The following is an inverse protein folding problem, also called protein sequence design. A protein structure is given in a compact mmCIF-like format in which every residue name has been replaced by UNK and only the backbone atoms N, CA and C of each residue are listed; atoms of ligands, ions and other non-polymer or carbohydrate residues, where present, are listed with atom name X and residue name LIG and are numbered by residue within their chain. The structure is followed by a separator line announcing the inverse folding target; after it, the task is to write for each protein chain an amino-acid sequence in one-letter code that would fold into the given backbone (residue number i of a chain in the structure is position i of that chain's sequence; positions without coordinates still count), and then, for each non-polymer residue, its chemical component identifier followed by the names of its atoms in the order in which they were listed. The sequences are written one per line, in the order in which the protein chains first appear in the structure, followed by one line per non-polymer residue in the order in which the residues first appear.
data_IF_256683197954
#
_entry.id   IF_256683197954
#
_cell.length_a   1.000
_cell.length_b   1.000
_cell.length_c   1.000
_cell.angle_alpha   90.00
_cell.angle_beta   90.00
_cell.angle_gamma   90.00
#
_symmetry.space_group_name_H-M   'P 1'
#
loop_
_entity.id
_entity.type
_entity.pdbx_description
1 polymer ?
#
# COMPACT_ATOMS: atom_id res chain seq x y z
N UNK A 1 23.95 4.16 0.33
CA UNK A 1 23.58 3.43 0.85
C UNK A 1 22.86 2.33 -0.17
N UNK A 2 22.82 1.36 -0.66
CA UNK A 2 22.13 0.31 -1.31
C UNK A 2 21.49 -0.30 -0.72
N UNK A 3 20.39 -0.33 -0.67
CA UNK A 3 18.92 -0.55 0.41
C UNK A 3 19.05 -1.97 -0.32
N UNK A 4 19.63 -3.32 0.07
CA UNK A 4 19.31 -4.91 -0.54
C UNK A 4 17.99 -5.14 -0.15
N UNK A 5 16.90 -5.07 0.66
CA UNK A 5 15.57 -6.13 0.93
C UNK A 5 14.68 -4.90 -0.07
N UNK A 6 14.05 -6.40 -0.33
CA UNK A 6 12.94 -6.71 -1.50
C UNK A 6 11.57 -6.00 -0.33
N UNK A 7 10.39 -5.38 -0.99
CA UNK A 7 9.41 -5.20 -0.13
C UNK A 7 8.24 -5.46 -0.68
N UNK A 8 7.40 -5.71 -0.40
CA UNK A 8 5.91 -6.37 -1.18
C UNK A 8 4.73 -4.93 -0.98
N UNK A 9 4.38 -4.36 -1.78
CA UNK A 9 3.81 -3.32 -1.99
C UNK A 9 2.09 -3.74 -1.97
N UNK A 10 1.32 -4.14 -1.45
CA UNK A 10 -0.29 -4.44 -1.25
C UNK A 10 -1.24 -3.95 -1.19
N UNK A 11 -2.32 -3.68 -2.25
CA UNK A 11 -3.52 -3.14 -2.18
C UNK A 11 -4.79 -3.93 -2.14
N UNK A 12 -5.32 -3.82 -1.22
CA UNK A 12 -6.58 -4.67 -0.94
C UNK A 12 -7.78 -3.59 -2.19
N UNK A 13 -8.30 -4.49 -2.83
CA UNK A 13 -9.33 -3.12 -3.78
C UNK A 13 -10.51 -4.39 -4.10
N UNK A 14 -12.18 -3.49 -4.03
CA UNK A 14 -13.20 -3.99 -4.48
C UNK A 14 -14.15 -2.91 -5.18
N UNK A 15 -14.45 -2.94 -6.36
CA UNK A 15 -15.11 -2.12 -7.00
C UNK A 15 -14.20 -1.35 -7.75
N UNK A 16 -12.85 -0.99 -7.76
CA UNK A 16 -12.44 0.21 -7.99
C UNK A 16 -11.51 0.12 -9.32
N UNK A 17 -12.13 -0.54 -10.47
CA UNK A 17 -11.36 -0.67 -11.78
C UNK A 17 -11.22 0.98 -11.76
N UNK A 18 -11.73 2.26 -11.81
CA UNK A 18 -11.53 3.41 -12.59
C UNK A 18 -10.13 4.48 -11.37
N UNK A 19 -9.75 4.04 -11.11
CA UNK A 19 -8.39 4.46 -9.93
C UNK A 19 -7.21 3.92 -9.75
N UNK A 20 -6.89 2.91 -9.51
CA UNK A 20 -5.74 1.44 -9.70
C UNK A 20 -4.41 2.15 -10.88
N UNK A 21 -5.44 2.49 -11.65
CA UNK A 21 -4.26 3.29 -12.81
C UNK A 21 -3.57 4.54 -12.11
N UNK A 22 -3.87 5.68 -11.41
CA UNK A 22 -3.31 6.53 -10.63
C UNK A 22 -2.06 6.08 -9.16
N UNK A 23 -2.64 4.92 -8.65
CA UNK A 23 -2.01 4.14 -7.55
C UNK A 23 -0.33 3.65 -8.39
N UNK A 24 -0.93 3.13 -9.72
CA UNK A 24 0.51 2.45 -10.68
C UNK A 24 0.94 3.56 -10.86
N UNK A 25 0.63 4.26 -11.89
CA UNK A 25 1.59 5.35 -11.86
C UNK A 25 2.07 6.13 -11.07
N UNK A 26 1.65 6.16 -9.76
CA UNK A 26 2.21 6.89 -8.56
C UNK A 26 3.93 5.38 -7.98
N UNK A 27 3.57 4.43 -8.16
CA UNK A 27 4.40 3.61 -7.86
C UNK A 27 5.52 3.38 -8.77
N UNK A 28 5.28 3.21 -10.17
CA UNK A 28 6.07 3.57 -11.54
C UNK A 28 7.03 5.19 -11.32
N UNK A 29 7.19 5.98 -10.29
CA UNK A 29 7.60 7.35 -10.30
C UNK A 29 8.11 6.78 -8.97
N UNK A 30 8.27 5.97 -8.32
CA UNK A 30 8.99 5.98 -7.42
C UNK A 30 10.36 5.79 -7.35
N UNK A 31 11.22 6.18 -6.87
CA UNK A 31 13.04 6.62 -6.92
C UNK A 31 13.20 4.87 -6.55
N UNK A 32 12.88 4.47 -5.33
CA UNK A 32 13.32 2.94 -5.15
C UNK A 32 12.77 1.38 -6.17
N UNK A 33 13.29 0.76 -6.77
CA UNK A 33 12.45 0.10 -7.73
C UNK A 33 12.17 -1.46 -7.27
N UNK A 34 13.16 -1.53 -5.83
CA UNK A 34 13.05 -2.63 -4.92
C UNK A 34 11.57 -3.36 -4.27
N UNK A 35 11.01 -3.66 -5.32
CA UNK A 35 9.57 -3.95 -4.65
C UNK A 35 8.35 -4.50 -5.63
N UNK A 36 7.87 -5.21 -5.42
CA UNK A 36 6.66 -5.89 -6.31
C UNK A 36 5.31 -5.12 -5.68
N UNK A 37 4.38 -5.31 -6.59
CA UNK A 37 3.17 -4.83 -6.42
C UNK A 37 1.52 -6.27 -6.38
N UNK A 38 1.54 -5.91 -5.46
CA UNK A 38 0.51 -7.04 -5.31
C UNK A 38 -0.81 -6.14 -4.78
N UNK A 39 -1.70 -6.69 -5.83
CA UNK A 39 -3.25 -6.11 -5.85
C UNK A 39 -4.33 -7.03 -5.40
N UNK A 40 -4.85 -7.49 -4.39
CA UNK A 40 -5.99 -8.33 -4.01
C UNK A 40 -6.93 -7.74 -3.94
N UNK A 41 -7.79 -8.53 -5.04
CA UNK A 41 -9.51 -8.09 -5.15
C UNK A 41 -10.29 -8.81 -5.07
N UNK A 42 -10.82 -8.08 -3.82
CA UNK A 42 -11.69 -9.26 -3.38
C UNK A 42 -13.32 -9.79 -3.73
N UNK A 43 -12.68 -10.15 -4.84
CA UNK A 43 -14.36 -10.36 -5.40
C UNK A 43 -14.88 -9.19 -6.10
N UNK A 44 -14.55 -8.49 -7.17
CA UNK A 44 -15.15 -7.01 -7.12
C UNK A 44 -16.20 -7.95 -8.14
N UNK A 45 -17.02 -6.81 -8.68
CA UNK A 45 -18.34 -7.47 -9.46
C UNK A 45 -18.36 -6.53 -10.69
N UNK A 46 -17.61 -5.22 -10.67
CA UNK A 46 -17.64 -4.29 -11.91
C UNK A 46 -15.92 -5.09 -12.89
N UNK A 47 -15.66 -4.24 -13.72
CA UNK A 47 -14.45 -4.92 -14.13
C UNK A 47 -13.00 -4.47 -13.84
N UNK A 48 -13.15 -4.45 -12.54
CA UNK A 48 -11.49 -4.01 -11.94
C UNK A 48 -10.41 -5.30 -12.40
N UNK A 49 -10.69 -6.06 -12.16
CA UNK A 49 -9.90 -7.39 -12.60
C UNK A 49 -9.21 -7.39 -13.98
N UNK A 50 -10.58 -7.19 -14.79
CA UNK A 50 -10.12 -7.52 -16.33
C UNK A 50 -9.34 -6.33 -16.72
N UNK A 51 -9.77 -5.20 -15.99
CA UNK A 51 -8.87 -3.78 -16.82
C UNK A 51 -7.48 -3.87 -15.88
N UNK A 52 -7.61 -4.58 -15.45
CA UNK A 52 -5.68 -4.80 -14.57
C UNK A 52 -5.20 -5.95 -15.74
N UNK A 53 -6.15 -6.68 -15.92
CA UNK A 53 -5.41 -8.36 -16.90
C UNK A 53 -4.99 -7.68 -18.33
N UNK A 54 -5.62 -6.58 -18.95
CA UNK A 54 -5.77 -6.00 -20.37
C UNK A 54 -4.90 -5.02 -19.84
N UNK A 55 -4.63 -4.13 -19.56
CA UNK A 55 -3.68 -2.76 -18.84
C UNK A 55 -2.19 -3.48 -18.85
N UNK A 56 -2.25 -4.17 -18.54
CA UNK A 56 -0.60 -5.20 -17.64
C UNK A 56 0.30 -5.95 -19.21
N UNK A 57 -1.16 -6.70 -19.76
CA UNK A 57 -0.91 -7.96 -20.49
C UNK A 57 -0.49 -9.29 -19.51
N UNK A 58 -1.30 -9.23 -18.21
CA UNK A 58 -0.85 -10.12 -17.68
C UNK A 58 -1.61 -11.81 -17.45
N UNK A 59 -0.57 -12.72 -17.30
CA UNK A 59 -0.55 -13.97 -17.46
C UNK A 59 -1.37 -15.02 -16.95
N UNK A 60 -2.32 -15.49 -16.36
CA UNK A 60 -2.64 -16.51 -15.57
C UNK A 60 -1.86 -17.23 -15.31
N UNK A 61 -1.46 -17.07 -13.57
CA UNK A 61 -0.16 -18.59 -13.49
C UNK A 61 -0.82 -19.35 -12.46
N UNK A 62 0.06 -20.55 -11.66
CA UNK A 62 -0.64 -21.52 -10.68
C UNK A 62 0.94 -20.94 -9.62
N UNK A 63 0.69 -20.49 -8.47
CA UNK A 63 1.28 -19.93 -7.22
C UNK A 63 0.48 -20.40 -5.97
N UNK A 64 1.83 -21.39 -5.31
CA UNK A 64 0.71 -21.77 -4.07
C UNK A 64 1.05 -20.44 -3.09
N UNK A 65 -0.37 -20.18 -1.95
CA UNK A 65 -0.45 -19.38 -1.10
C UNK A 65 -0.09 -20.20 -0.01
N UNK A 66 1.13 -19.65 1.24
CA UNK A 66 0.66 -20.49 2.15
C UNK A 66 0.28 -19.64 3.35
N UNK A 67 -1.20 -19.98 3.46
CA UNK A 67 -2.15 -19.44 4.59
C UNK A 67 -2.01 -19.73 6.11
N UNK A 68 -1.18 -19.18 6.43
CA UNK A 68 -0.63 -18.79 7.90
C UNK A 68 -1.88 -18.09 8.42
N UNK A 69 -2.80 -17.13 8.16
CA UNK A 69 -3.77 -16.28 8.44
C UNK A 69 -4.77 -16.47 7.56
N UNK A 70 -5.70 -16.75 8.50
CA UNK A 70 -7.46 -17.82 7.68
C UNK A 70 -7.89 -16.03 6.83
N UNK A 71 -8.61 -16.49 5.15
CA UNK A 71 -8.69 -16.17 4.24
C UNK A 71 -9.44 -16.51 3.69
N UNK A 72 -10.21 -16.02 3.01
CA UNK A 72 -11.32 -16.91 1.83
C UNK A 72 -9.79 -17.04 0.66
N UNK A 73 -10.66 -18.19 -0.29
CA UNK A 73 -9.32 -18.71 -0.98
C UNK A 73 -9.49 -17.72 -2.58
N UNK A 74 -8.35 -18.21 -3.25
CA UNK A 74 -7.77 -17.30 -4.16
C UNK A 74 -8.63 -18.39 -5.59
N UNK A 75 -9.19 -17.37 -6.43
CA UNK A 75 -10.16 -17.94 -7.75
C UNK A 75 -9.10 -17.95 -8.63
N UNK A 76 -8.37 -16.65 -8.80
CA UNK A 76 -7.44 -17.12 -10.22
C UNK A 76 -6.06 -15.92 -9.27
N UNK A 77 -5.00 -16.09 -9.96
CA UNK A 77 -3.79 -15.34 -9.84
C UNK A 77 -3.20 -15.10 -11.17
N UNK A 78 -2.90 -13.76 -11.43
CA UNK A 78 -2.55 -13.19 -12.83
C UNK A 78 -0.66 -12.27 -11.95
N UNK A 79 -0.03 -12.29 -13.58
CA UNK A 79 1.01 -11.78 -13.00
C UNK A 79 1.82 -11.38 -14.25
N UNK A 80 2.25 -10.12 -14.44
CA UNK A 80 3.06 -9.04 -15.45
C UNK A 80 4.33 -9.84 -16.02
N UNK A 81 4.30 -10.49 -17.24
CA UNK A 81 5.49 -10.77 -17.48
C UNK A 81 6.97 -9.90 -17.76
N UNK A 82 6.62 -8.57 -17.83
CA UNK A 82 8.07 -7.83 -18.39
C UNK A 82 7.86 -5.99 -17.96
N UNK A 83 7.40 -6.08 -16.75
CA UNK A 83 7.27 -4.60 -16.10
C UNK A 83 8.57 -4.55 -15.33
N UNK A 84 8.74 -2.95 -14.85
CA UNK A 84 9.91 -2.44 -14.16
C UNK A 84 9.47 -3.03 -12.91
N UNK A 85 8.14 -3.20 -12.53
CA UNK A 85 7.76 -3.36 -11.26
C UNK A 85 7.02 -4.40 -11.33
N UNK A 86 7.23 -6.15 -11.14
CA UNK A 86 6.63 -6.74 -10.94
C UNK A 86 5.06 -6.31 -10.15
N UNK A 87 4.09 -7.01 -10.95
CA UNK A 87 2.69 -7.26 -10.90
C UNK A 87 1.97 -8.23 -10.87
N UNK A 88 1.41 -8.30 -9.24
CA UNK A 88 0.68 -9.77 -8.95
C UNK A 88 -0.39 -9.09 -9.04
N UNK A 89 -2.09 -9.82 -9.65
CA UNK A 89 -3.08 -9.75 -9.24
C UNK A 89 -3.88 -11.08 -8.85
N UNK A 90 -4.05 -11.35 -7.62
CA UNK A 90 -5.13 -12.16 -6.38
C UNK A 90 -6.31 -11.83 -6.21
N UNK A 91 -6.98 -12.55 -7.50
CA UNK A 91 -9.09 -12.33 -7.37
C UNK A 91 -9.32 -13.38 -6.49
N UNK A 92 -9.81 -13.10 -5.34
CA UNK A 92 -10.49 -14.19 -4.28
C UNK A 92 -11.71 -14.14 -4.42
N UNK A 93 -12.65 -14.87 -3.75
CA UNK A 93 -14.02 -14.79 -3.01
C UNK A 93 -14.25 -13.68 -1.90
N UNK A 94 -14.75 -12.68 -2.15
CA UNK A 94 -15.22 -11.77 -1.29
C UNK A 94 -15.29 -12.06 0.19
N UNK A 95 -14.80 -11.79 0.86
CA UNK A 95 -14.51 -11.71 2.44
C UNK A 95 -14.37 -10.26 3.20
N UNK A 96 -14.22 -9.41 2.65
CA UNK A 96 -14.57 -7.79 2.90
C UNK A 96 -12.56 -7.52 3.29
N UNK A 97 -12.76 -6.19 4.08
CA UNK A 97 -11.29 -6.01 3.73
C UNK A 97 -10.71 -6.20 4.53
N UNK A 98 -10.37 -6.79 5.67
CA UNK A 98 -9.82 -7.64 6.57
C UNK A 98 -9.48 -9.04 5.90
N UNK A 99 -9.71 -9.46 5.29
CA UNK A 99 -9.31 -10.65 4.41
C UNK A 99 -8.86 -10.93 3.48
N UNK A 100 -9.48 -9.48 2.66
CA UNK A 100 -8.39 -9.24 1.73
C UNK A 100 -6.67 -8.66 2.37
N UNK A 101 -6.83 -8.08 3.56
CA UNK A 101 -5.68 -7.86 4.08
C UNK A 101 -4.76 -9.07 4.39
N UNK A 102 -5.47 -10.07 5.09
CA UNK A 102 -4.73 -11.43 5.54
C UNK A 102 -4.54 -12.05 4.18
N UNK A 103 -5.31 -12.01 2.74
CA UNK A 103 -4.87 -12.60 1.91
C UNK A 103 -3.39 -11.69 1.21
N UNK A 104 -3.29 -10.71 1.44
CA UNK A 104 -2.23 -9.77 0.85
C UNK A 104 -1.03 -10.40 1.76
N UNK A 105 -0.98 -10.20 2.98
CA UNK A 105 -0.05 -10.59 4.00
C UNK A 105 0.52 -12.12 3.55
N UNK A 106 -0.02 -12.94 3.81
CA UNK A 106 0.15 -14.79 3.31
C UNK A 106 0.97 -14.65 1.64
N UNK A 107 0.08 -13.69 1.24
CA UNK A 107 1.38 -13.83 -0.50
C UNK A 107 2.11 -12.70 -0.84
N UNK A 108 2.53 -11.90 0.42
CA UNK A 108 3.84 -11.34 0.31
C UNK A 108 4.91 -12.12 0.07
N UNK A 109 5.59 -11.29 -0.62
CA UNK A 109 6.96 -12.84 -1.12
C UNK A 109 8.38 -12.39 -0.44
N UNK A 110 8.28 -10.92 0.62
CA UNK A 110 9.44 -10.19 1.19
C UNK A 110 9.13 -9.78 2.49
N UNK A 111 10.00 -10.17 3.54
CA UNK A 111 9.99 -9.83 4.76
C UNK A 111 9.21 -8.91 5.27
N UNK A 112 9.42 -7.58 4.54
CA UNK A 112 8.17 -6.57 4.69
C UNK A 112 7.13 -6.15 3.81
N UNK A 113 6.23 -5.28 4.55
CA UNK A 113 5.43 -5.17 2.92
C UNK A 113 4.28 -3.63 3.53
N UNK A 114 4.29 -3.39 2.45
CA UNK A 114 3.52 -2.11 2.65
C UNK A 114 1.91 -2.35 2.48
N UNK A 115 0.98 -1.65 3.26
CA UNK A 115 -0.36 -1.68 3.15
C UNK A 115 -0.99 -0.84 2.79
N UNK A 116 -1.86 -0.67 1.79
CA UNK A 116 -2.11 0.84 0.61
C UNK A 116 -3.32 0.62 0.27
N UNK A 117 -4.26 1.42 0.59
CA UNK A 117 -5.22 1.95 -0.46
C UNK A 117 -5.83 2.35 -1.61
N UNK A 118 -6.46 1.74 -2.69
CA UNK A 118 -6.64 1.71 -3.67
C UNK A 118 -6.48 3.26 -4.28
N UNK A 119 -7.33 4.30 -3.62
CA UNK A 119 -7.29 5.48 -3.94
C UNK A 119 -6.19 6.21 -3.06
N UNK A 120 -4.83 5.82 -3.29
CA UNK A 120 -4.25 6.64 -2.47
C UNK A 120 -2.69 7.15 -3.49
N UNK A 121 -2.41 8.25 -3.30
CA UNK A 121 -1.13 8.28 -4.57
C UNK A 121 0.40 9.03 -3.35
N UNK A 122 1.57 7.64 -3.88
CA UNK A 122 2.69 8.00 -3.49
C UNK A 122 3.43 9.35 -3.87
N UNK A 123 4.15 10.17 -3.43
CA UNK A 123 4.96 11.23 -3.75
C UNK A 123 6.43 10.15 -4.14
N UNK A 124 7.37 10.80 -5.20
CA UNK A 124 8.37 9.93 -5.48
C UNK A 124 9.43 9.06 -4.65
N UNK A 125 9.63 9.55 -3.45
CA UNK A 125 10.48 9.10 -2.63
C UNK A 125 9.72 8.52 -1.26
N UNK A 126 8.54 8.23 -0.96
CA UNK A 126 7.32 7.29 -0.31
C UNK A 126 7.97 6.24 0.27
N UNK A 127 8.51 5.43 -0.55
CA UNK A 127 9.29 3.89 -0.15
C UNK A 127 10.54 3.98 0.22
N UNK A 128 10.91 4.89 -0.17
CA UNK A 128 12.50 4.89 0.59
C UNK A 128 12.38 5.39 2.00
N UNK A 129 11.20 6.57 1.80
CA UNK A 129 11.38 7.34 2.99
C UNK A 129 10.67 6.48 4.74
N UNK A 130 9.68 5.70 4.59
CA UNK A 130 8.85 4.67 5.08
C UNK A 130 9.97 3.41 5.27
N UNK A 131 10.62 2.96 4.65
CA UNK A 131 11.92 1.74 4.91
C UNK A 131 12.89 2.11 5.60
N UNK A 132 13.33 3.36 5.31
CA UNK A 132 14.77 3.58 6.40
C UNK A 132 14.55 3.76 8.04
N UNK A 133 13.65 3.97 8.67
CA UNK A 133 13.39 3.25 9.63
C UNK A 133 13.46 2.23 10.24
N UNK A 134 12.83 1.35 10.11
CA UNK A 134 12.48 0.41 10.07
C UNK A 134 14.16 -0.42 9.32
N UNK A 135 14.89 -0.18 8.48
CA UNK A 135 15.64 -0.77 8.16
C UNK A 135 17.26 -0.32 8.74
N UNK A 136 17.22 0.65 9.92
CA UNK A 136 17.99 1.32 10.86
C UNK A 136 17.63 0.87 12.00
N UNK A 137 17.05 0.16 12.60
CA UNK A 137 16.41 -0.41 13.40
C UNK A 137 16.05 -1.73 14.08
N UNK A 138 16.69 -2.47 13.88
CA UNK A 138 16.22 -3.69 14.14
C UNK A 138 14.41 -4.32 15.49
N UNK A 139 14.72 -3.35 15.79
CA UNK A 139 13.31 -3.29 16.88
C UNK A 139 12.26 -2.41 16.66
N UNK A 140 12.81 -2.33 15.33
CA UNK A 140 11.21 -1.35 14.87
C UNK A 140 10.67 -2.43 13.94
N UNK A 141 9.31 -2.59 14.41
CA UNK A 141 8.39 -3.19 13.79
C UNK A 141 7.42 -2.93 13.15
N UNK A 142 7.60 -1.94 13.11
CA UNK A 142 5.95 -0.99 11.92
C UNK A 142 6.80 0.65 11.78
N UNK A 143 5.93 0.67 10.72
CA UNK A 143 6.00 2.12 10.52
C UNK A 143 5.14 2.79 9.78
N UNK A 144 4.45 4.04 10.22
CA UNK A 144 3.25 4.35 9.70
C UNK A 144 3.92 5.64 8.97
N UNK A 145 3.45 5.83 7.80
CA UNK A 145 3.71 7.27 6.72
C UNK A 145 2.63 8.07 7.16
N UNK A 146 3.13 9.54 6.31
CA UNK A 146 2.41 10.60 6.84
C UNK A 146 1.24 10.40 5.57
N UNK A 147 -0.07 10.45 6.17
CA UNK A 147 -0.69 10.91 5.20
C UNK A 147 -1.72 12.38 4.73
N UNK A 148 -2.03 13.35 3.88
CA UNK A 148 -2.36 14.20 3.35
C UNK A 148 -3.98 14.25 2.60
N UNK A 149 -4.72 14.85 3.04
CA UNK A 149 -5.87 14.60 1.88
C UNK A 149 -5.67 15.75 0.61
N UNK A 150 -5.61 15.16 -0.99
CA UNK A 150 -5.04 15.35 -2.06
C UNK A 150 -5.92 16.51 -2.07
N UNK A 151 -6.58 17.09 -1.81
CA UNK A 151 -7.65 18.14 -1.83
C UNK A 151 -6.84 19.90 -2.08
N UNK A 152 -7.06 20.02 -3.66
CA UNK A 152 -6.15 21.48 -4.06
C UNK A 152 -4.61 21.29 -4.03
N UNK A 153 -4.12 19.99 -4.08
CA UNK A 153 -2.62 20.11 -4.14
C UNK A 153 -2.24 19.31 -5.61
N UNK A 154 -1.58 20.54 -6.13
CA UNK A 154 -0.54 20.35 -7.05
C UNK A 154 0.56 19.36 -7.02
N UNK A 155 0.44 18.12 -8.28
CA UNK A 155 1.46 16.89 -8.39
C UNK A 155 2.10 17.32 -9.65
N UNK A 156 3.46 17.14 -9.69
CA UNK A 156 4.19 17.35 -10.78
C UNK A 156 5.15 16.08 -10.53
N UNK A 157 5.15 15.00 -11.78
CA UNK A 157 6.12 14.22 -11.96
C UNK A 157 6.45 13.47 -10.49
N UNK A 158 5.46 13.21 -9.76
CA UNK A 158 5.69 12.57 -8.30
C UNK A 158 5.55 13.66 -7.24
N UNK A 159 5.99 14.45 -7.25
CA UNK A 159 6.64 15.85 -6.12
C UNK A 159 5.15 16.50 -6.04
N UNK A 160 4.93 16.66 -5.12
CA UNK A 160 4.47 17.86 -4.67
C UNK A 160 4.58 19.06 -4.56
N UNK A 161 4.21 20.29 -6.01
CA UNK A 161 4.52 21.50 -5.98
C UNK A 161 4.32 22.15 -5.21
N UNK A 162 2.50 21.86 -5.03
CA UNK A 162 2.12 23.04 -3.80
C UNK A 162 0.65 22.62 -3.58
N UNK A 163 1.01 23.03 -2.00
CA UNK A 163 -0.14 22.88 -1.60
C UNK A 163 -0.82 24.00 -1.29
N UNK A 164 -2.37 23.97 -1.30
CA UNK A 164 -3.37 24.86 -1.56
C UNK A 164 -4.21 24.23 0.30
N UNK A 165 -4.97 25.34 0.58
CA UNK A 165 -6.35 25.06 1.95
C UNK A 165 -7.53 25.16 0.44
N UNK A 166 -8.01 24.34 0.63
CA UNK A 166 -9.90 24.05 -0.11
C UNK A 166 -10.48 24.92 0.46
N UNK A 167 -10.82 25.67 -0.73
CA UNK A 167 -12.14 26.33 -0.81
C UNK A 167 -13.22 26.20 0.12
N UNK A 168 -13.68 24.86 -0.02
CA UNK A 168 -14.64 24.16 0.94
C UNK A 168 -14.45 24.01 2.42
N UNK A 169 -14.96 24.55 3.44
CA UNK A 169 -14.73 24.87 5.07
C UNK A 169 -14.91 23.45 5.44
N UNK A 170 -15.46 22.49 4.71
CA UNK A 170 -15.31 20.85 5.19
C UNK A 170 -14.04 20.43 4.78
N UNK A 171 -14.15 20.58 3.72
CA UNK A 171 -12.44 20.29 3.09
C UNK A 171 -11.18 20.13 3.80
N UNK A 172 -11.30 21.90 3.88
CA UNK A 172 -10.22 22.84 5.20
C UNK A 172 -10.58 21.95 6.27
N UNK A 173 -11.42 21.67 6.72
CA UNK A 173 -11.43 21.07 8.23
C UNK A 173 -10.82 19.67 8.33
N UNK A 174 -10.65 19.05 7.20
CA UNK A 174 -10.32 17.64 6.88
C UNK A 174 -8.76 17.75 6.67
N UNK A 175 -8.56 18.70 6.14
CA UNK A 175 -6.93 18.85 5.63
C UNK A 175 -6.11 19.72 7.31
N UNK A 176 -7.16 20.06 8.43
CA UNK A 176 -6.57 20.59 9.22
C UNK A 176 -6.44 19.38 10.28
N UNK A 177 -7.48 18.89 10.19
CA UNK A 177 -7.71 17.51 11.49
C UNK A 177 -6.24 16.03 10.90
N UNK A 178 -6.06 15.88 9.51
CA UNK A 178 -4.98 15.14 9.08
C UNK A 178 -3.89 16.11 9.31
N UNK A 179 -3.11 17.05 9.30
CA UNK A 179 -2.27 17.82 9.50
C UNK A 179 -1.72 17.70 11.14
N UNK A 180 -3.08 18.14 11.91
CA UNK A 180 -2.72 18.22 13.59
C UNK A 180 -2.77 16.29 14.17
N UNK A 181 -2.69 15.72 13.39
CA UNK A 181 -3.31 14.30 13.78
C UNK A 181 -1.43 13.75 13.48
N UNK A 182 -1.59 13.69 12.08
CA UNK A 182 -0.16 12.95 11.84
C UNK A 182 0.81 14.32 11.94
N UNK A 183 1.22 15.40 12.29
CA UNK A 183 1.96 16.21 12.76
C UNK A 183 2.32 16.48 14.75
N UNK A 184 1.52 16.52 15.05
CA UNK A 184 1.43 17.00 16.20
C UNK A 184 1.49 15.75 16.90
N UNK A 185 0.40 14.86 17.08
CA UNK A 185 0.08 14.00 17.87
C UNK A 185 1.07 12.50 17.78
N UNK A 186 1.25 12.46 16.55
CA UNK A 186 2.52 11.28 16.38
C UNK A 186 3.38 11.65 16.21
N UNK A 187 4.54 13.13 16.13
CA UNK A 187 5.64 13.45 16.65
C UNK A 187 5.98 13.02 18.20
N UNK A 188 4.79 13.10 18.70
CA UNK A 188 4.31 13.05 20.53
C UNK A 188 4.48 11.93 20.76
N UNK A 189 4.02 11.06 20.20
CA UNK A 189 4.04 9.78 20.54
C UNK A 189 5.64 9.25 20.01
N UNK A 190 6.50 9.27 18.97
CA UNK A 190 7.48 8.66 18.32
C UNK A 190 8.61 9.11 19.52
N UNK A 191 8.48 10.16 20.71
CA UNK A 191 9.33 10.42 21.67
C UNK A 191 9.33 9.15 22.62
N UNK A 192 7.77 8.88 22.80
CA UNK A 192 8.01 7.51 23.34
C UNK A 192 8.08 5.94 22.95
N UNK A 193 8.72 6.10 22.00
CA UNK A 193 8.72 4.63 21.45
C UNK A 193 7.52 4.23 21.04
N UNK A 194 6.15 4.53 20.62
CA UNK A 194 5.28 4.28 20.68
C UNK A 194 4.46 4.69 20.01
N UNK A 195 3.70 4.33 18.08
CA UNK A 195 2.89 4.86 17.71
C UNK A 195 1.85 4.16 17.93
N UNK A 196 0.47 4.68 18.60
CA UNK A 196 -0.73 4.14 19.03
C UNK A 196 -1.30 3.76 17.77
N UNK A 197 -1.21 3.99 16.93
CA UNK A 197 -1.92 3.29 15.29
C UNK A 197 -1.01 4.24 14.45
N UNK A 198 -1.12 2.68 13.46
CA UNK A 198 -0.64 3.12 11.88
C UNK A 198 -1.77 3.01 11.22
N UNK A 199 -1.87 3.99 10.41
CA UNK A 199 -2.81 3.83 9.46
C UNK A 199 -2.92 2.81 7.79
N UNK A 200 -3.87 2.17 8.02
CA UNK A 200 -3.80 1.49 7.43
C UNK A 200 -4.04 1.64 5.74
N UNK A 201 -4.11 2.87 5.39
CA UNK A 201 -3.54 3.76 3.83
C UNK A 201 -2.42 3.83 3.38
N UNK A 202 -1.37 3.51 4.71
CA UNK A 202 0.09 3.92 4.68
C UNK A 202 0.92 3.45 5.50
N UNK A 203 1.01 1.93 5.50
CA UNK A 203 1.45 1.54 6.94
C UNK A 203 3.14 0.21 6.05
N UNK A 204 4.18 0.34 6.69
CA UNK A 204 5.09 -1.02 6.61
C UNK A 204 5.39 -1.63 7.57
N UNK A 205 5.45 -3.20 7.73
CA UNK A 205 5.40 -4.02 8.90
C UNK A 205 6.52 -5.34 8.16
N UNK A 206 6.75 -5.25 9.03
CA UNK A 206 7.57 -6.70 9.20
C UNK A 206 6.68 -8.14 9.44
N UNK A 207 6.76 -8.80 8.18
CA UNK A 207 5.58 -9.91 7.87
C UNK A 207 5.62 -11.16 9.05
N UNK A 208 6.74 -11.15 9.75
CA UNK A 208 6.95 -12.25 10.47
C UNK A 208 6.27 -12.32 11.77
N UNK A 209 6.59 -10.88 12.36
CA UNK A 209 6.20 -10.02 13.24
C UNK A 209 4.37 -9.99 13.33
N UNK A 210 3.70 -9.96 12.50
CA UNK A 210 2.62 -9.77 12.41
C UNK A 210 1.81 -11.11 12.23
N UNK A 211 2.37 -12.19 11.65
CA UNK A 211 1.94 -13.45 11.63
C UNK A 211 2.02 -14.13 12.97
N UNK A 212 3.13 -13.73 13.76
CA UNK A 212 3.25 -14.42 14.82
C UNK A 212 1.99 -13.94 15.92
N UNK A 213 2.12 -12.55 16.05
CA UNK A 213 0.56 -12.08 16.39
C UNK A 213 -0.51 -12.53 16.45
N UNK A 214 -1.07 -13.25 15.34
CA UNK A 214 -2.25 -14.00 14.88
C UNK A 214 -3.25 -12.43 15.08
N UNK A 215 -3.25 -10.92 14.41
CA UNK A 215 -3.37 -10.29 14.38
C UNK A 215 -4.63 -10.07 12.69
#
# INVERSE_FOLDING_TARGET
MQYQEKITVFTPTYNRAYILENLYRSLQRQTCKEFEWLVVDDGSKDTTSQKLVEAFDMKAIRRPIHRKIPCQPEEFIYETAAEKVPLTLIRKKNGGKADALNMGINACRFPYFICMDADSVLQADSLIKITAPILSDENTIAVGGVIRPCNDVELENGWVKRYRLPKNPLACMQVIEYDRYFLASRILFDQFNGSLIISGAFGLFKKDVIITLNL
#
